data_IF_621443987533
#
_entry.id   IF_621443987533
#
_cell.length_a   1.000
_cell.length_b   1.000
_cell.length_c   1.000
_cell.angle_alpha   90.00
_cell.angle_beta   90.00
_cell.angle_gamma   90.00
#
_symmetry.space_group_name_H-M   'P 1'
#
loop_
_entity.id
_entity.type
_entity.pdbx_description
1 polymer ?
#
# COMPACT_ATOMS: atom_id res chain seq x y z
N UNK A 1 18.02 -24.60 -2.67
CA UNK A 1 18.79 -23.03 -1.77
C UNK A 1 19.01 -24.34 0.09
N UNK A 2 19.96 -24.27 0.50
CA UNK A 2 20.16 -24.73 1.82
C UNK A 2 20.24 -23.40 2.66
N UNK A 3 18.70 -23.60 3.22
CA UNK A 3 19.00 -22.79 4.42
C UNK A 3 18.76 -23.27 5.68
N UNK A 4 19.20 -22.47 6.94
CA UNK A 4 19.19 -23.33 8.31
C UNK A 4 17.46 -23.37 8.76
N UNK A 5 17.57 -24.23 9.49
CA UNK A 5 16.38 -24.32 10.00
C UNK A 5 15.61 -23.58 10.65
N UNK A 6 15.49 -22.36 10.89
CA UNK A 6 14.93 -21.06 11.27
C UNK A 6 14.79 -20.34 10.32
N UNK A 7 15.89 -20.02 9.08
CA UNK A 7 15.22 -19.52 7.88
C UNK A 7 14.31 -20.25 6.96
N UNK A 8 14.22 -21.59 7.01
CA UNK A 8 13.47 -22.18 6.19
C UNK A 8 12.05 -21.89 7.54
N UNK A 9 11.85 -22.11 8.08
CA UNK A 9 10.76 -21.70 9.01
C UNK A 9 9.94 -20.09 8.74
N UNK A 10 10.91 -19.38 8.47
CA UNK A 10 10.64 -17.86 8.29
C UNK A 10 10.23 -17.84 6.52
N UNK A 11 11.02 -18.90 5.76
CA UNK A 11 10.62 -19.49 3.99
C UNK A 11 9.26 -19.69 4.32
N UNK A 12 9.11 -20.98 4.74
CA UNK A 12 7.45 -21.42 4.72
C UNK A 12 6.46 -20.35 5.35
N UNK A 13 6.54 -19.77 6.63
CA UNK A 13 5.77 -18.70 7.08
C UNK A 13 5.79 -17.39 5.93
N UNK A 14 6.73 -17.16 4.84
CA UNK A 14 6.31 -16.13 4.28
C UNK A 14 5.45 -16.75 3.07
N UNK A 15 5.51 -17.81 2.63
CA UNK A 15 5.19 -18.78 1.56
C UNK A 15 3.57 -19.03 1.84
N UNK A 16 3.07 -19.44 2.95
CA UNK A 16 2.13 -20.00 3.71
C UNK A 16 1.08 -18.96 4.33
N UNK A 17 1.79 -17.82 5.10
CA UNK A 17 1.30 -17.31 6.09
C UNK A 17 1.38 -15.69 5.10
N UNK A 18 2.18 -15.44 4.44
CA UNK A 18 2.19 -13.93 3.72
C UNK A 18 1.85 -13.58 2.61
N UNK A 19 2.06 -14.96 1.76
CA UNK A 19 1.24 -14.80 0.06
C UNK A 19 -0.51 -15.18 0.36
N UNK A 20 -0.37 -15.90 0.94
CA UNK A 20 -1.94 -16.81 0.84
C UNK A 20 -2.69 -15.34 1.29
N UNK A 21 -2.38 -13.92 1.83
CA UNK A 21 -3.73 -13.34 2.41
C UNK A 21 -3.84 -12.02 0.77
N UNK A 22 -2.59 -12.27 0.19
CA UNK A 22 -2.42 -11.08 -0.45
C UNK A 22 -3.55 -10.90 -1.87
N UNK A 23 -3.78 -11.80 -2.63
CA UNK A 23 -4.76 -11.56 -3.44
C UNK A 23 -5.81 -12.42 -4.25
N UNK A 24 -7.27 -12.45 -4.41
CA UNK A 24 -8.01 -13.32 -4.55
C UNK A 24 -8.22 -14.00 -6.34
N UNK A 25 -7.02 -13.18 -7.32
CA UNK A 25 -6.76 -13.38 -8.48
C UNK A 25 -6.12 -15.22 -8.15
N UNK A 26 -6.81 -15.92 -9.24
CA UNK A 26 -5.21 -17.42 -9.66
C UNK A 26 -4.18 -17.21 -9.00
N UNK A 27 -3.38 -15.80 -9.51
CA UNK A 27 -2.16 -15.90 -10.00
C UNK A 27 -1.52 -14.91 -8.45
N UNK A 28 -0.40 -15.18 -7.98
CA UNK A 28 0.23 -14.72 -6.73
C UNK A 28 1.74 -13.98 -6.64
N UNK A 29 1.74 -12.63 -7.15
CA UNK A 29 3.13 -12.29 -7.31
C UNK A 29 4.06 -12.56 -6.29
N UNK A 30 3.77 -11.84 -4.98
CA UNK A 30 4.80 -12.35 -4.14
C UNK A 30 5.08 -13.87 -3.94
N UNK A 31 3.81 -14.78 -4.28
CA UNK A 31 5.03 -16.04 -4.33
C UNK A 31 5.53 -16.48 -5.82
N UNK A 32 4.75 -16.53 -6.36
CA UNK A 32 5.14 -16.84 -8.42
C UNK A 32 6.18 -15.71 -8.28
N UNK A 33 6.38 -14.80 -8.20
CA UNK A 33 7.79 -13.71 -8.87
C UNK A 33 8.97 -13.38 -7.15
N UNK A 34 8.10 -12.61 -6.30
CA UNK A 34 9.08 -12.41 -5.03
C UNK A 34 9.80 -13.17 -4.42
N UNK A 35 9.40 -14.55 -4.37
CA UNK A 35 9.79 -15.59 -3.71
C UNK A 35 10.41 -16.21 -4.81
N UNK A 36 9.84 -16.82 -6.00
CA UNK A 36 10.87 -17.58 -6.99
C UNK A 36 12.29 -16.44 -6.98
N UNK A 37 12.07 -15.07 -7.48
CA UNK A 37 13.35 -14.12 -6.96
C UNK A 37 14.22 -14.29 -6.28
N UNK A 38 13.63 -14.70 -4.82
CA UNK A 38 14.62 -14.31 -3.70
C UNK A 38 15.25 -15.94 -3.42
N UNK A 39 14.35 -17.04 -3.68
CA UNK A 39 15.37 -18.28 -3.77
C UNK A 39 16.86 -18.13 -4.81
N UNK A 40 17.05 -17.45 -5.73
CA UNK A 40 18.19 -17.42 -6.34
C UNK A 40 18.88 -16.00 -6.55
N UNK A 41 18.42 -15.55 -6.32
CA UNK A 41 18.56 -13.64 -5.54
C UNK A 41 19.22 -13.69 -4.10
N UNK A 42 21.01 -13.85 -3.72
CA UNK A 42 20.96 -13.54 -2.27
C UNK A 42 20.39 -12.29 -1.67
N UNK A 43 20.86 -11.06 -2.08
CA UNK A 43 19.85 -9.52 -1.90
C UNK A 43 18.63 -9.67 -1.52
N UNK A 44 17.95 -10.21 -2.87
CA UNK A 44 16.51 -10.24 -2.10
C UNK A 44 16.14 -11.25 -1.09
N UNK A 45 16.88 -12.25 -1.09
CA UNK A 45 16.47 -13.41 -0.27
C UNK A 45 16.62 -13.06 1.18
N UNK A 46 17.89 -12.07 1.49
CA UNK A 46 17.95 -11.57 2.51
C UNK A 46 16.80 -10.83 3.02
N UNK A 47 16.24 -9.96 2.06
CA UNK A 47 15.43 -9.14 2.64
C UNK A 47 14.03 -9.75 2.40
N UNK A 48 13.95 -11.09 2.02
CA UNK A 48 12.54 -11.51 2.15
C UNK A 48 12.19 -11.72 3.52
N UNK A 49 13.61 -12.67 4.08
CA UNK A 49 14.09 -13.50 5.49
C UNK A 49 13.78 -12.13 6.33
N UNK A 50 14.39 -11.07 6.39
CA UNK A 50 14.22 -9.56 7.11
C UNK A 50 12.65 -9.35 7.32
N UNK A 51 12.09 -8.91 6.14
CA UNK A 51 10.60 -8.90 6.39
C UNK A 51 9.80 -9.60 7.14
N UNK A 52 10.24 -11.21 6.43
CA UNK A 52 9.24 -12.12 7.28
C UNK A 52 9.74 -12.63 8.88
N UNK A 53 11.01 -12.03 9.10
CA UNK A 53 10.71 -11.98 10.41
C UNK A 53 10.68 -11.17 11.35
N UNK A 54 10.21 -10.05 10.54
CA UNK A 54 9.61 -8.73 11.12
C UNK A 54 8.08 -9.30 10.88
N UNK A 55 7.48 -9.63 10.67
CA UNK A 55 6.18 -10.07 10.49
C UNK A 55 5.97 -11.13 11.72
N UNK A 56 6.94 -11.77 11.92
CA UNK A 56 7.24 -13.07 13.17
C UNK A 56 7.44 -12.30 14.25
N UNK A 57 8.22 -11.68 14.41
CA UNK A 57 8.78 -10.87 15.58
C UNK A 57 7.00 -10.38 16.20
N UNK A 58 6.43 -9.82 15.32
CA UNK A 58 4.93 -9.37 16.09
C UNK A 58 4.22 -10.69 16.87
N UNK A 59 4.20 -11.73 16.29
CA UNK A 59 3.89 -12.93 17.30
C UNK A 59 5.16 -13.44 18.72
N UNK A 60 6.33 -13.63 18.14
CA UNK A 60 7.63 -14.09 18.97
C UNK A 60 8.29 -13.40 18.95
N UNK A 61 8.45 -12.02 19.71
CA UNK A 61 9.29 -11.23 20.28
C UNK A 61 10.75 -11.58 21.02
N UNK A 62 11.51 -12.32 20.33
CA UNK A 62 12.28 -12.79 21.13
C UNK A 62 13.47 -12.06 20.71
N UNK A 63 14.53 -12.01 21.68
CA UNK A 63 16.06 -11.29 21.24
C UNK A 63 16.81 -12.31 20.07
N UNK A 64 16.41 -13.41 20.19
CA UNK A 64 17.16 -13.87 18.62
C UNK A 64 16.40 -13.99 17.33
N UNK A 65 14.88 -13.56 17.32
CA UNK A 65 14.58 -13.35 16.43
C UNK A 65 15.01 -11.81 15.71
N UNK A 66 14.81 -10.89 17.01
CA UNK A 66 15.35 -9.92 16.73
C UNK A 66 16.75 -9.35 16.52
N UNK A 67 17.74 -10.16 16.17
CA UNK A 67 19.17 -10.12 15.77
C UNK A 67 19.33 -10.88 15.03
N UNK A 68 18.44 -11.79 14.16
CA UNK A 68 18.03 -12.34 12.80
C UNK A 68 17.34 -11.33 12.03
N UNK A 69 16.53 -10.71 12.05
CA UNK A 69 15.97 -10.25 11.63
C UNK A 69 17.09 -8.71 11.07
N UNK A 70 17.95 -8.33 12.53
CA UNK A 70 18.99 -7.14 11.71
C UNK A 70 19.94 -7.55 11.21
N UNK A 71 20.11 -9.17 11.46
CA UNK A 71 21.36 -9.28 10.15
C UNK A 71 21.05 -9.79 8.72
N UNK A 72 19.80 -10.14 8.38
CA UNK A 72 19.35 -10.35 7.46
C UNK A 72 18.91 -9.09 6.86
N UNK A 73 18.64 -7.71 7.33
CA UNK A 73 18.35 -6.68 6.81
C UNK A 73 19.84 -6.13 6.57
N UNK A 74 20.85 -6.16 7.51
CA UNK A 74 21.95 -5.51 7.17
C UNK A 74 23.07 -6.17 6.17
N UNK A 75 22.64 -7.33 5.94
CA UNK A 75 22.93 -8.22 4.95
C UNK A 75 22.08 -7.90 3.37
N UNK A 76 21.43 -7.81 3.48
CA UNK A 76 20.16 -7.07 1.96
C UNK A 76 20.90 -5.43 2.09
N UNK A 77 20.86 -4.39 2.60
CA UNK A 77 21.37 -3.36 2.58
C UNK A 77 22.88 -3.50 1.69
N UNK A 78 23.84 -3.60 2.59
CA UNK A 78 24.99 -4.12 2.37
C UNK A 78 25.44 -4.66 0.82
N UNK A 79 23.99 -5.90 0.58
CA UNK A 79 24.36 -6.45 -1.08
C UNK A 79 23.49 -5.64 -2.01
N UNK A 80 22.70 -4.60 -1.27
CA UNK A 80 22.02 -3.82 -2.53
C UNK A 80 22.93 -2.46 -2.02
N UNK A 81 23.66 -1.78 -1.47
CA UNK A 81 24.44 -1.23 -1.78
C UNK A 81 25.73 -1.75 -2.71
N UNK A 82 25.98 -2.68 -3.11
CA UNK A 82 27.51 -3.53 -3.71
C UNK A 82 26.60 -3.36 -5.42
N UNK A 83 25.47 -3.59 -5.04
CA UNK A 83 24.60 -4.12 -6.59
C UNK A 83 24.86 -2.82 -7.06
N UNK A 84 23.93 -1.83 -6.78
CA UNK A 84 23.71 -0.57 -6.97
C UNK A 84 24.78 0.15 -7.76
N UNK A 85 26.39 -0.38 -7.32
CA UNK A 85 27.76 0.05 -8.21
C UNK A 85 28.03 -0.19 -9.49
N UNK A 86 27.17 -1.25 -9.37
CA UNK A 86 27.60 -2.56 -10.75
C UNK A 86 26.47 -1.80 -11.77
N UNK A 87 27.50 -1.47 -13.22
CA UNK A 87 26.23 -1.06 -14.37
C UNK A 87 25.58 -2.16 -14.64
N UNK A 88 25.83 -3.44 -14.43
CA UNK A 88 24.38 -4.82 -15.21
C UNK A 88 23.38 -4.40 -14.63
N UNK A 89 23.59 -3.53 -13.09
CA UNK A 89 22.12 -3.99 -12.24
C UNK A 89 21.34 -3.32 -12.92
N UNK A 90 21.62 -1.90 -13.77
CA UNK A 90 20.86 -1.50 -14.68
C UNK A 90 20.52 -1.68 -16.57
N UNK A 91 21.06 -2.64 -16.53
CA UNK A 91 20.86 -3.41 -17.70
C UNK A 91 19.16 -3.78 -17.97
N UNK A 92 18.39 -3.75 -18.70
CA UNK A 92 17.18 -4.20 -18.73
C UNK A 92 17.08 -5.55 -18.92
N UNK A 93 16.65 -6.12 -18.02
CA UNK A 93 16.29 -7.79 -17.81
C UNK A 93 17.07 -7.98 -16.28
N UNK A 94 18.20 -7.38 -15.85
CA UNK A 94 19.04 -7.78 -14.70
C UNK A 94 18.86 -7.12 -13.58
N UNK A 95 17.51 -6.24 -13.96
CA UNK A 95 17.18 -5.52 -12.34
C UNK A 95 16.44 -6.09 -11.71
N UNK A 96 15.53 -6.84 -12.14
CA UNK A 96 14.37 -8.20 -11.19
C UNK A 96 14.96 -8.09 -9.84
N UNK A 97 16.09 -8.45 -9.94
CA UNK A 97 16.33 -9.43 -7.94
C UNK A 97 16.52 -8.02 -7.26
N UNK A 98 16.78 -6.75 -7.63
CA UNK A 98 17.19 -5.77 -6.72
C UNK A 98 16.50 -4.97 -6.68
N UNK A 99 15.56 -4.91 -7.48
CA UNK A 99 14.28 -4.42 -7.39
C UNK A 99 13.03 -4.74 -6.39
N UNK A 100 13.43 -6.41 -6.83
CA UNK A 100 12.21 -7.02 -5.82
C UNK A 100 12.74 -6.89 -4.22
N UNK A 101 14.28 -6.86 -4.01
CA UNK A 101 14.67 -7.06 -2.79
C UNK A 101 14.64 -5.33 -1.91
N UNK A 102 14.65 -4.13 -3.04
CA UNK A 102 14.13 -2.85 -2.90
C UNK A 102 12.38 -2.83 -2.10
N UNK A 103 11.54 -3.76 -2.94
CA UNK A 103 10.40 -3.82 -2.51
C UNK A 103 10.28 -4.33 -1.35
N UNK A 104 10.86 -5.27 -1.15
CA UNK A 104 10.75 -5.91 0.78
C UNK A 104 11.19 -5.01 1.51
N UNK A 105 12.42 -4.20 1.35
CA UNK A 105 12.98 -3.48 2.44
C UNK A 105 12.03 -2.31 2.25
N UNK A 106 11.74 -1.70 1.18
CA UNK A 106 10.93 -0.30 1.88
C UNK A 106 9.36 -0.70 2.02
N UNK A 107 8.86 -2.17 1.77
CA UNK A 107 7.55 -2.44 2.36
C UNK A 107 7.50 -2.84 3.73
N UNK A 108 9.06 -3.49 4.66
CA UNK A 108 9.19 -3.71 5.53
C UNK A 108 9.64 -1.89 6.73
N UNK A 109 9.71 -0.69 5.82
CA UNK A 109 9.61 0.57 6.23
C UNK A 109 8.01 0.51 6.26
N UNK A 110 7.50 0.57 5.52
CA UNK A 110 5.40 0.55 5.43
C UNK A 110 5.25 -0.10 6.68
N UNK A 111 5.52 -1.41 7.32
CA UNK A 111 4.66 -1.76 8.15
C UNK A 111 5.80 -1.06 10.03
N UNK A 112 6.94 -1.27 9.78
CA UNK A 112 7.71 -0.85 10.79
C UNK A 112 7.63 0.81 11.06
N UNK A 113 6.68 1.19 11.89
CA UNK A 113 6.27 2.64 12.32
C UNK A 113 7.78 3.03 13.08
N UNK A 114 8.57 2.49 13.73
CA UNK A 114 9.91 2.60 14.39
C UNK A 114 10.62 3.23 13.70
N UNK A 115 10.80 3.02 12.12
CA UNK A 115 11.06 3.49 11.11
C UNK A 115 11.35 4.95 10.38
N UNK A 116 9.98 4.89 10.92
CA UNK A 116 9.21 6.66 10.79
C UNK A 116 10.49 7.81 10.74
N UNK A 117 10.54 8.86 9.89
CA UNK A 117 11.24 9.80 10.60
C UNK A 117 10.06 10.75 10.74
N UNK A 118 11.01 11.70 11.34
CA UNK A 118 9.58 12.86 11.65
C UNK A 118 9.55 13.50 10.50
N UNK A 119 8.09 14.18 11.30
CA UNK A 119 7.09 14.56 10.37
C UNK A 119 7.32 15.49 9.47
N UNK A 120 8.58 16.43 9.30
CA UNK A 120 9.08 17.23 8.73
C UNK A 120 9.76 16.54 7.47
N UNK A 121 9.68 15.09 7.34
CA UNK A 121 11.42 14.77 6.88
C UNK A 121 10.46 13.60 5.42
N UNK A 122 10.80 13.51 4.26
CA UNK A 122 10.22 12.61 3.49
C UNK A 122 10.24 10.85 4.11
N UNK A 123 9.39 10.00 4.35
CA UNK A 123 9.71 8.60 4.81
C UNK A 123 10.28 7.85 3.56
N UNK A 124 10.99 6.83 4.59
CA UNK A 124 12.10 6.21 3.77
C UNK A 124 11.36 5.18 2.62
N UNK A 125 10.26 4.34 3.32
CA UNK A 125 9.48 3.84 2.40
C UNK A 125 9.30 4.57 0.89
N UNK A 126 9.10 5.75 0.82
CA UNK A 126 8.95 6.37 -0.42
C UNK A 126 10.02 6.77 -0.98
N UNK A 127 11.20 7.00 -0.38
CA UNK A 127 12.46 7.73 -0.53
C UNK A 127 12.79 6.20 -1.30
N UNK A 128 12.99 4.98 -0.85
CA UNK A 128 13.32 3.74 -1.44
C UNK A 128 12.16 3.19 -2.71
N UNK A 129 11.10 3.28 -2.72
CA UNK A 129 9.69 3.74 -3.79
C UNK A 129 10.64 4.13 -4.92
N UNK A 130 11.11 5.83 -5.16
CA UNK A 130 11.21 6.47 -5.80
C UNK A 130 12.75 5.94 -6.35
N UNK A 131 13.63 5.06 -5.41
CA UNK A 131 15.03 4.82 -6.09
C UNK A 131 14.99 3.82 -6.55
N UNK A 132 13.49 2.94 -6.60
CA UNK A 132 13.48 1.33 -7.23
C UNK A 132 13.04 1.74 -8.89
N UNK A 133 11.85 3.04 -9.01
CA UNK A 133 11.76 3.47 -9.73
C UNK A 133 12.75 4.21 -10.70
N UNK A 134 13.86 4.74 -10.35
CA UNK A 134 15.14 4.89 -11.35
C UNK A 134 15.72 3.98 -11.56
N UNK A 135 15.77 2.87 -10.98
CA UNK A 135 16.33 1.70 -11.66
C UNK A 135 15.60 1.22 -12.47
N UNK A 136 14.24 1.27 -12.72
CA UNK A 136 13.01 0.90 -14.11
C UNK A 136 13.17 1.64 -14.89
N UNK A 137 12.83 2.76 -14.86
CA UNK A 137 13.14 4.20 -15.93
C UNK A 137 14.55 4.28 -16.68
N UNK A 138 15.71 3.54 -15.96
CA UNK A 138 17.41 2.98 -16.63
C UNK A 138 16.88 1.98 -17.34
N UNK A 139 16.15 0.92 -16.62
CA UNK A 139 16.64 -0.41 -17.69
C UNK A 139 15.65 -0.79 -18.21
N UNK A 140 14.79 -0.02 -18.70
CA UNK A 140 13.31 0.63 -19.88
C UNK A 140 13.82 0.00 -20.91
N UNK A 141 13.58 -1.54 -21.12
CA UNK A 141 13.79 -2.21 -22.51
C UNK A 141 13.05 -1.41 -23.99
N UNK A 142 11.92 -0.33 -23.41
CA UNK A 142 11.24 0.45 -24.29
C UNK A 142 12.22 1.39 -25.36
N UNK A 143 13.48 1.63 -24.86
CA UNK A 143 14.21 2.58 -26.09
C UNK A 143 14.17 1.21 -27.47
N UNK A 144 14.11 0.26 -26.99
CA UNK A 144 14.66 -0.28 -28.20
C UNK A 144 13.25 -0.95 -29.41
N UNK A 145 12.37 -0.15 -28.72
CA UNK A 145 11.19 -0.75 -29.87
C UNK A 145 10.32 0.62 -30.11
N UNK A 146 9.66 0.89 -31.31
CA UNK A 146 9.12 2.09 -31.38
C UNK A 146 7.83 2.23 -30.88
N UNK A 147 7.07 0.67 -30.87
CA UNK A 147 5.77 1.01 -30.31
C UNK A 147 5.79 -0.03 -28.90
N UNK A 148 4.83 0.14 -27.67
CA UNK A 148 5.15 -0.27 -26.41
C UNK A 148 4.74 -1.71 -26.52
N UNK A 149 3.44 -1.94 -27.63
CA UNK A 149 3.38 -3.59 -28.02
C UNK A 149 3.98 -4.44 -28.22
N UNK A 150 5.11 -3.80 -28.52
CA UNK A 150 6.59 -4.65 -29.26
C UNK A 150 7.33 -5.49 -27.64
N UNK A 151 7.77 -4.33 -26.79
CA UNK A 151 8.26 -4.51 -25.78
C UNK A 151 7.80 -6.08 -25.43
N UNK A 152 8.60 -6.72 -24.75
CA UNK A 152 8.58 -8.14 -24.25
C UNK A 152 9.38 -7.98 -22.98
N UNK A 153 8.71 -8.39 -21.48
CA UNK A 153 8.95 -8.10 -20.50
C UNK A 153 8.89 -9.18 -20.10
N UNK A 154 9.44 -9.41 -18.65
CA UNK A 154 8.99 -10.75 -17.61
C UNK A 154 8.12 -10.59 -17.18
N UNK A 155 7.56 -11.17 -16.50
CA UNK A 155 6.13 -11.44 -15.45
C UNK A 155 6.65 -10.83 -13.85
N UNK A 156 7.76 -11.72 -13.78
CA UNK A 156 8.76 -10.42 -12.70
C UNK A 156 8.78 -8.75 -13.09
N UNK A 157 9.50 -8.57 -14.35
CA UNK A 157 9.56 -7.04 -14.54
C UNK A 157 8.30 -6.13 -14.42
N UNK A 158 7.33 -6.55 -15.09
CA UNK A 158 5.49 -6.07 -15.18
C UNK A 158 4.74 -6.19 -13.68
N UNK A 159 5.38 -6.92 -12.99
CA UNK A 159 4.87 -6.92 -11.37
C UNK A 159 5.43 -6.62 -10.38
N UNK A 160 7.11 -6.47 -10.54
CA UNK A 160 7.64 -5.08 -10.07
C UNK A 160 7.70 -3.63 -10.46
N UNK A 161 7.39 -3.01 -11.51
CA UNK A 161 7.04 -2.37 -12.27
C UNK A 161 5.78 -2.11 -11.43
N UNK A 162 4.38 -2.71 -11.39
CA UNK A 162 2.97 -2.23 -11.26
C UNK A 162 3.01 -2.11 -9.56
N UNK A 163 3.87 -2.93 -8.86
CA UNK A 163 4.15 -2.28 -7.26
C UNK A 163 4.75 -1.10 -7.10
N UNK A 164 5.88 -0.59 -7.92
CA UNK A 164 6.67 0.58 -7.60
C UNK A 164 6.18 1.52 -8.21
N UNK A 165 5.21 1.01 -9.30
CA UNK A 165 4.14 2.23 -9.52
C UNK A 165 3.24 2.71 -8.45
N UNK A 166 2.54 1.70 -8.51
CA UNK A 166 1.40 2.07 -7.04
C UNK A 166 2.05 2.68 -5.83
N UNK A 167 2.66 2.13 -5.35
CA UNK A 167 3.95 2.50 -4.17
C UNK A 167 4.11 4.21 -4.29
N UNK A 168 4.47 4.54 -5.35
CA UNK A 168 5.04 5.81 -5.96
C UNK A 168 3.33 6.59 -6.12
N UNK A 169 2.58 6.44 -6.90
CA UNK A 169 2.02 7.06 -7.35
C UNK A 169 0.76 7.34 -6.38
N UNK A 170 0.32 6.54 -5.76
CA UNK A 170 -0.41 6.62 -4.49
C UNK A 170 -0.25 7.98 -3.37
N UNK A 171 1.03 7.31 -3.53
CA UNK A 171 1.63 8.53 -2.55
C UNK A 171 1.37 10.05 -3.07
N UNK A 172 1.60 10.75 -4.54
CA UNK A 172 1.78 11.54 -4.54
C UNK A 172 0.56 12.57 -4.63
N UNK A 173 -0.75 12.30 -4.29
CA UNK A 173 -1.98 13.11 -3.78
C UNK A 173 -1.36 13.81 -2.45
N UNK A 174 -0.81 12.83 -1.42
CA UNK A 174 -0.61 13.43 -0.19
C UNK A 174 0.38 13.87 0.19
N UNK A 175 1.03 14.32 -0.86
CA UNK A 175 2.41 14.99 -0.63
C UNK A 175 2.51 16.23 -1.44
N UNK A 176 3.66 17.17 -1.26
CA UNK A 176 4.19 18.53 -2.16
C UNK A 176 4.43 17.42 -3.38
N UNK A 177 3.72 18.34 -4.61
CA UNK A 177 3.69 17.89 -5.77
C UNK A 177 4.67 18.79 -6.23
N UNK A 178 5.42 18.20 -6.87
CA UNK A 178 6.61 18.84 -8.07
C UNK A 178 6.82 18.39 -9.24
N UNK A 179 6.62 19.62 -9.92
CA UNK A 179 7.53 18.90 -11.79
C UNK A 179 7.83 17.56 -11.45
N UNK A 180 9.15 17.73 -11.13
CA UNK A 180 10.13 17.02 -11.23
C UNK A 180 9.94 15.53 -10.59
N UNK A 181 9.34 15.53 -9.76
CA UNK A 181 8.57 14.19 -9.09
C UNK A 181 7.19 13.69 -10.09
N UNK A 182 6.72 14.14 -10.43
CA UNK A 182 5.85 13.88 -11.41
C UNK A 182 6.08 13.84 -13.01
N UNK A 183 7.31 14.23 -13.64
CA UNK A 183 7.88 13.87 -14.40
C UNK A 183 8.63 12.21 -15.05
N UNK A 184 8.17 12.14 -16.22
CA UNK A 184 8.59 10.54 -16.71
C UNK A 184 7.40 9.53 -16.06
N UNK A 185 6.31 10.28 -17.35
CA UNK A 185 5.02 8.95 -16.44
C UNK A 185 5.03 7.47 -16.28
N UNK A 186 5.87 6.96 -16.06
CA UNK A 186 5.90 5.51 -16.05
C UNK A 186 5.70 4.71 -17.49
N UNK A 187 6.63 4.91 -18.50
CA UNK A 187 6.45 4.81 -19.39
C UNK A 187 6.37 3.08 -20.00
N UNK A 188 6.84 2.60 -18.58
CA UNK A 188 7.39 1.10 -18.91
C UNK A 188 5.91 0.70 -18.23
N UNK A 189 4.58 1.21 -17.73
CA UNK A 189 3.61 0.81 -17.56
C UNK A 189 2.59 0.18 -18.70
N UNK A 190 2.95 0.75 -19.71
CA UNK A 190 2.60 0.57 -20.98
C UNK A 190 3.29 -0.24 -22.24
N UNK A 191 3.84 -1.49 -21.45
CA UNK A 191 5.10 -2.18 -22.10
C UNK A 191 3.83 -3.19 -22.46
N UNK A 192 3.70 -4.36 -23.49
CA UNK A 192 2.71 -4.93 -24.05
C UNK A 192 0.84 -4.54 -24.82
N UNK A 193 0.51 -5.62 -25.02
CA UNK A 193 -0.64 -5.67 -25.51
C UNK A 193 -1.24 -4.47 -24.60
N UNK A 194 -2.46 -4.19 -25.34
CA UNK A 194 -3.82 -3.61 -24.84
C UNK A 194 -4.28 -4.40 -23.70
N UNK A 195 -4.63 -5.60 -24.10
CA UNK A 195 -5.50 -6.47 -23.21
C UNK A 195 -4.32 -6.23 -22.24
N UNK A 196 -3.31 -6.92 -22.41
CA UNK A 196 -2.08 -6.86 -20.59
C UNK A 196 -2.64 -5.47 -20.33
N UNK A 197 -2.10 -4.62 -20.29
CA UNK A 197 -2.06 -3.58 -19.48
C UNK A 197 -3.65 -2.94 -19.04
N UNK A 198 -4.69 -3.09 -19.20
CA UNK A 198 -5.90 -3.30 -18.43
C UNK A 198 -6.11 -4.67 -17.70
N UNK A 199 -4.84 -6.15 -17.84
CA UNK A 199 -5.60 -6.57 -17.18
C UNK A 199 -4.89 -5.91 -15.52
N UNK A 200 -5.85 -6.45 -14.56
CA UNK A 200 -5.60 -6.19 -12.84
C UNK A 200 -4.50 -7.23 -12.77
N UNK A 201 -3.42 -6.66 -12.03
CA UNK A 201 -2.30 -7.33 -11.35
C UNK A 201 -2.75 -7.46 -9.85
N UNK A 202 -2.04 -9.08 -9.71
CA UNK A 202 -2.31 -9.68 -8.48
C UNK A 202 -1.95 -9.24 -7.10
N UNK A 203 -0.63 -8.41 -7.70
CA UNK A 203 0.18 -7.62 -6.25
C UNK A 203 -0.86 -6.22 -5.96
N UNK A 204 -1.38 -5.32 -6.66
CA UNK A 204 -1.89 -4.35 -6.08
C UNK A 204 -3.48 -4.56 -6.38
N UNK A 205 -3.97 -5.21 -7.12
CA UNK A 205 -5.32 -4.89 -7.77
C UNK A 205 -5.81 -4.24 -8.80
N UNK A 206 -5.01 -3.55 -9.27
CA UNK A 206 -4.88 -2.18 -10.15
C UNK A 206 -4.15 -2.55 -11.86
N UNK A 207 -5.22 -2.43 -12.74
CA UNK A 207 -4.44 -2.78 -14.03
C UNK A 207 -2.96 -1.27 -14.04
N UNK A 208 -1.93 -1.84 -14.95
CA UNK A 208 -0.97 -1.08 -15.26
C UNK A 208 -1.14 0.12 -16.18
N UNK A 209 -2.62 -0.17 -17.31
CA UNK A 209 -2.92 1.57 -17.46
C UNK A 209 -3.64 2.16 -16.70
N UNK A 210 -4.43 2.01 -15.85
CA UNK A 210 -4.90 2.95 -14.85
C UNK A 210 -3.86 3.46 -13.82
N UNK A 211 -3.05 2.78 -13.42
CA UNK A 211 -1.90 3.71 -12.82
C UNK A 211 -1.14 4.51 -13.34
N UNK A 212 -1.24 4.04 -14.83
CA UNK A 212 -0.38 5.54 -15.88
C UNK A 212 -1.39 6.48 -15.96
N UNK A 213 -2.74 6.39 -15.90
CA UNK A 213 -3.53 7.50 -16.21
C UNK A 213 -3.83 8.27 -14.73
N UNK A 214 -3.47 7.17 -13.49
CA UNK A 214 -3.83 8.55 -11.93
C UNK A 214 -2.49 8.91 -11.51
N UNK A 215 -0.58 8.51 -12.78
CA UNK A 215 0.34 9.49 -12.97
C UNK A 215 0.02 10.75 -13.84
N UNK A 216 -0.69 11.07 -14.68
CA UNK A 216 -1.41 12.00 -15.42
C UNK A 216 -1.90 13.39 -14.67
N UNK A 217 -2.54 12.97 -13.54
CA UNK A 217 -3.71 13.58 -13.05
C UNK A 217 -2.82 14.25 -11.71
N UNK A 218 -1.84 13.63 -10.90
CA UNK A 218 -0.56 14.75 -10.66
C UNK A 218 0.42 15.44 -10.93
N UNK A 219 0.58 14.81 -12.22
CA UNK A 219 1.55 15.56 -13.49
C UNK A 219 0.57 16.83 -13.72
N UNK A 220 -0.32 17.29 -14.21
CA UNK A 220 -1.20 18.24 -14.32
C UNK A 220 -1.63 18.67 -13.30
N UNK A 221 -2.10 18.35 -12.08
CA UNK A 221 -1.83 19.40 -11.02
C UNK A 221 -0.72 20.19 -10.60
N UNK A 222 0.39 19.18 -10.52
CA UNK A 222 1.74 20.22 -10.29
C UNK A 222 2.14 21.61 -11.64
N UNK A 223 1.87 20.60 -12.97
CA UNK A 223 1.48 21.90 -14.06
C UNK A 223 0.64 22.83 -13.64
N UNK A 224 -0.49 23.07 -12.99
CA UNK A 224 -1.32 23.89 -13.11
C UNK A 224 -0.59 24.54 -11.66
N UNK A 225 -0.32 24.16 -10.60
CA UNK A 225 -0.03 24.83 -9.89
C UNK A 225 1.27 25.95 -9.96
N UNK A 226 2.18 25.53 -11.19
CA UNK A 226 3.08 26.19 -11.65
C UNK A 226 2.51 27.42 -12.54
N UNK A 227 1.93 27.03 -13.15
CA UNK A 227 1.34 27.51 -14.59
C UNK A 227 -0.34 27.88 -14.35
N UNK A 228 -0.85 28.60 -13.33
CA UNK A 228 -1.79 29.02 -13.29
C UNK A 228 -2.91 29.00 -14.58
N UNK A 229 -2.58 30.34 -15.04
CA UNK A 229 -3.27 30.20 -16.65
C UNK A 229 -2.89 29.71 -17.90
N UNK A 230 -2.26 28.14 -17.58
CA UNK A 230 -2.08 27.66 -18.60
C UNK A 230 -3.35 27.19 -19.37
N UNK A 231 -3.05 27.43 -20.73
CA UNK A 231 -4.61 27.16 -21.48
C UNK A 231 -4.39 25.55 -22.05
N UNK A 232 -3.41 25.16 -22.08
CA UNK A 232 -3.06 23.63 -22.34
C UNK A 232 -3.75 22.46 -21.35
N UNK A 233 -3.08 22.96 -20.22
CA UNK A 233 -3.45 21.43 -18.88
C UNK A 233 -4.95 21.58 -18.72
N UNK A 234 -5.88 22.21 -18.68
CA UNK A 234 -7.52 21.84 -17.99
C UNK A 234 -8.22 21.29 -19.48
N UNK A 235 -7.97 21.68 -20.69
CA UNK A 235 -8.15 20.65 -21.85
C UNK A 235 -7.71 19.31 -21.83
N UNK A 236 -6.75 19.24 -21.27
CA UNK A 236 -5.81 17.89 -21.21
C UNK A 236 -6.39 17.31 -20.15
N UNK A 237 -6.82 17.57 -19.09
CA UNK A 237 -7.27 17.21 -17.42
C UNK A 237 -8.87 16.84 -17.80
N UNK A 238 -9.42 17.47 -19.01
CA UNK A 238 -11.21 16.89 -19.62
C UNK A 238 -10.72 15.91 -20.01
N UNK A 239 -10.11 15.71 -20.75
CA UNK A 239 -9.66 14.85 -21.81
C UNK A 239 -9.18 13.31 -21.04
N UNK A 240 -8.25 13.71 -20.21
CA UNK A 240 -8.06 12.23 -19.11
C UNK A 240 -9.54 11.79 -18.32
N UNK A 241 -10.25 13.48 -17.94
CA UNK A 241 -11.40 12.49 -17.11
C UNK A 241 -12.15 11.71 -18.12
N UNK A 242 -12.67 12.20 -19.13
CA UNK A 242 -13.47 11.23 -20.02
C UNK A 242 -13.12 9.82 -20.24
N UNK A 243 -11.44 9.92 -20.34
CA UNK A 243 -10.55 8.37 -20.55
C UNK A 243 -10.94 7.62 -19.18
N UNK A 244 -10.86 8.23 -17.82
CA UNK A 244 -10.90 7.62 -16.77
C UNK A 244 -13.19 7.09 -16.64
N UNK A 245 -13.55 7.46 -16.70
CA UNK A 245 -15.37 7.53 -17.05
C UNK A 245 -15.65 5.90 -17.97
N UNK A 246 -14.82 6.35 -19.00
CA UNK A 246 -14.93 5.01 -19.73
C UNK A 246 -14.00 4.04 -19.66
N UNK A 247 -13.26 3.69 -18.81
CA UNK A 247 -12.16 2.81 -18.08
C UNK A 247 -12.46 1.72 -18.18
N UNK A 248 -11.84 0.39 -18.51
CA UNK A 248 -12.16 -0.70 -18.33
C UNK A 248 -10.78 -1.47 -17.88
N UNK A 249 -11.14 -2.25 -16.78
CA UNK A 249 -9.81 -3.08 -16.29
C UNK A 249 -10.83 -4.45 -15.87
N UNK A 250 -10.39 -5.65 -16.59
CA UNK A 250 -10.69 -7.07 -16.29
C UNK A 250 -9.07 -8.06 -15.67
N UNK A 251 -9.84 -9.35 -15.60
CA UNK A 251 -9.37 -10.03 -14.47
C UNK A 251 -9.66 -11.47 -14.61
N UNK A 252 -9.27 -12.60 -14.78
CA UNK A 252 -9.51 -13.75 -14.86
C UNK A 252 -10.97 -14.62 -14.06
N UNK A 253 -11.25 -13.43 -13.53
CA UNK A 253 -12.39 -13.61 -12.65
C UNK A 253 -13.50 -12.88 -13.06
N UNK A 254 -13.30 -11.68 -13.97
CA UNK A 254 -14.66 -11.11 -14.18
C UNK A 254 -13.90 -10.37 -15.98
N UNK A 255 -14.97 -9.87 -16.54
CA UNK A 255 -13.97 -8.68 -17.34
C UNK A 255 -14.75 -7.66 -17.23
N UNK A 256 -14.85 -7.06 -16.15
CA UNK A 256 -15.02 -6.24 -15.43
C UNK A 256 -16.01 -4.99 -16.28
N UNK A 257 -16.40 -4.22 -15.49
CA UNK A 257 -17.28 -3.26 -16.10
C UNK A 257 -16.40 -2.16 -17.21
N UNK A 258 -17.70 -1.66 -18.62
CA UNK A 258 -17.08 -0.68 -19.51
C UNK A 258 -16.99 0.49 -19.35
N UNK A 259 -17.91 0.84 -17.89
CA UNK A 259 -17.72 2.41 -17.51
C UNK A 259 -17.97 2.41 -15.89
N UNK A 260 -17.50 3.38 -15.29
CA UNK A 260 -17.55 3.72 -14.05
C UNK A 260 -19.13 3.77 -13.65
N UNK A 261 -20.00 4.24 -14.71
CA UNK A 261 -21.46 4.41 -14.35
C UNK A 261 -21.77 2.82 -13.82
N UNK A 262 -21.69 1.96 -14.68
CA UNK A 262 -21.66 0.36 -15.02
C UNK A 262 -21.29 -0.06 -13.32
N UNK A 263 -20.15 0.22 -13.34
CA UNK A 263 -19.17 -0.37 -11.85
C UNK A 263 -20.27 0.83 -10.76
N UNK A 264 -20.27 1.66 -10.46
CA UNK A 264 -21.58 1.96 -9.75
C UNK A 264 -22.36 1.40 -9.72
N UNK A 265 -23.51 1.28 -10.88
CA UNK A 265 -24.68 1.10 -10.96
C UNK A 265 -24.71 -0.78 -10.38
N UNK A 266 -22.98 -1.34 -10.47
CA UNK A 266 -23.40 -2.71 -9.89
C UNK A 266 -23.00 -2.84 -8.71
N UNK A 267 -22.31 -1.60 -7.84
CA UNK A 267 -22.30 -1.36 -6.69
C UNK A 267 -23.70 -1.59 -5.91
N UNK A 268 -23.95 -1.73 -4.44
CA UNK A 268 -25.11 -1.52 -3.96
C UNK A 268 -24.34 0.05 -3.51
N UNK A 269 -24.23 1.40 -4.11
CA UNK A 269 -24.05 2.23 -3.83
C UNK A 269 -25.30 2.93 -3.33
N UNK A 270 -25.53 3.61 -2.38
CA UNK A 270 -26.56 4.64 -2.45
C UNK A 270 -26.08 6.04 -3.34
N UNK A 271 -27.47 6.75 -4.19
CA UNK A 271 -26.61 7.58 -5.06
C UNK A 271 -26.06 9.24 -3.73
N UNK A 272 -26.25 8.95 -3.00
CA UNK A 272 -26.53 9.98 -1.82
C UNK A 272 -25.08 10.56 -1.00
N UNK A 273 -24.40 9.20 -0.72
CA UNK A 273 -23.61 8.81 0.48
C UNK A 273 -24.13 9.35 1.91
N UNK A 274 -24.18 7.81 2.67
CA UNK A 274 -24.85 8.30 3.78
C UNK A 274 -24.03 8.49 5.10
N UNK A 275 -24.89 8.83 5.92
CA UNK A 275 -23.84 9.57 6.77
C UNK A 275 -23.83 8.44 7.84
N UNK A 276 -22.85 8.17 8.91
CA UNK A 276 -22.77 6.77 9.73
C UNK A 276 -23.52 6.51 10.56
N UNK A 277 -24.45 7.11 11.14
CA UNK A 277 -25.38 6.92 11.55
C UNK A 277 -26.66 6.28 11.06
N UNK A 278 -26.81 6.21 9.65
CA UNK A 278 -28.33 5.88 8.59
C UNK A 278 -28.10 4.40 8.56
N UNK A 279 -28.86 3.96 8.84
CA UNK A 279 -29.37 2.64 9.06
C UNK A 279 -28.54 1.43 7.99
N UNK A 280 -28.53 1.79 6.58
CA UNK A 280 -27.81 0.60 6.10
C UNK A 280 -26.60 0.81 6.11
N UNK A 281 -25.80 2.42 6.70
CA UNK A 281 -24.20 2.24 6.96
C UNK A 281 -24.22 1.20 8.47
N UNK A 282 -24.78 1.67 9.28
CA UNK A 282 -25.27 0.70 10.21
C UNK A 282 -25.39 -0.80 10.18
N UNK A 283 -26.20 -1.14 9.47
CA UNK A 283 -26.66 -2.67 9.06
C UNK A 283 -24.83 -3.21 8.39
N UNK A 284 -24.34 -2.55 7.72
CA UNK A 284 -22.92 -2.83 6.75
C UNK A 284 -21.71 -2.78 7.96
N UNK A 285 -22.04 -1.78 8.71
CA UNK A 285 -21.02 -1.89 10.14
C UNK A 285 -21.09 -2.77 11.04
N UNK A 286 -22.00 -3.53 11.25
CA UNK A 286 -22.64 -4.89 11.90
C UNK A 286 -21.86 -5.98 11.12
N UNK A 287 -22.05 -6.31 9.77
CA UNK A 287 -21.51 -7.34 9.57
C UNK A 287 -19.83 -6.94 9.21
N UNK A 288 -19.25 -6.13 9.68
CA UNK A 288 -17.79 -5.41 9.51
C UNK A 288 -17.34 -5.99 11.12
N UNK A 289 -18.20 -5.73 11.60
CA UNK A 289 -18.11 -6.40 13.37
C UNK A 289 -17.87 -7.73 12.97
N UNK A 290 -18.96 -8.29 12.57
CA UNK A 290 -19.09 -9.36 12.95
C UNK A 290 -17.97 -10.87 12.37
N UNK A 291 -17.42 -9.49 11.77
CA UNK A 291 -15.82 -9.92 10.66
C UNK A 291 -14.65 -10.20 11.22
N UNK A 292 -14.63 -8.84 12.02
CA UNK A 292 -13.88 -8.68 12.46
C UNK A 292 -13.22 -9.17 14.17
N UNK A 293 -14.63 -9.72 14.81
CA UNK A 293 -14.78 -10.46 15.85
C UNK A 293 -14.71 -12.22 15.74
N UNK A 294 -14.24 -12.58 14.92
CA UNK A 294 -14.47 -14.06 14.61
C UNK A 294 -12.86 -13.48 13.85
N UNK A 295 -11.74 -12.75 13.39
CA UNK A 295 -10.18 -12.32 13.19
C UNK A 295 -9.56 -12.85 14.69
N UNK A 296 -8.89 -13.69 14.59
CA UNK A 296 -7.61 -14.27 15.28
C UNK A 296 -6.71 -12.87 16.00
N UNK A 297 -6.98 -12.30 17.19
CA UNK A 297 -6.33 -10.68 17.71
C UNK A 297 -4.94 -11.69 18.27
N UNK A 298 -4.26 -12.67 18.20
CA UNK A 298 -3.53 -13.16 18.76
C UNK A 298 -2.88 -14.76 17.69
N UNK A 299 -1.11 -14.94 17.98
CA UNK A 299 -1.02 -16.37 17.87
C UNK A 299 -0.72 -16.41 15.76
N UNK A 300 -0.18 -17.20 15.27
CA UNK A 300 0.53 -17.16 13.65
C UNK A 300 -0.28 -16.72 12.97
N UNK A 301 -1.80 -16.83 13.10
CA UNK A 301 -2.98 -16.03 11.52
C UNK A 301 -3.19 -14.40 11.76
N UNK A 302 -2.43 -13.68 13.39
CA UNK A 302 -2.83 -12.33 13.51
C UNK A 302 -2.24 -11.38 12.29
N UNK A 303 -1.10 -11.08 11.92
CA UNK A 303 -0.69 -10.50 10.98
C UNK A 303 -0.46 -10.76 9.51
N UNK A 304 -0.82 -12.11 9.05
CA UNK A 304 -0.64 -13.02 8.32
C UNK A 304 -2.16 -12.58 7.03
N UNK A 305 -3.07 -12.33 8.22
CA UNK A 305 -4.43 -12.21 7.54
C UNK A 305 -5.27 -11.06 8.17
N UNK A 306 -4.75 -10.43 9.00
CA UNK A 306 -5.62 -9.21 9.90
C UNK A 306 -5.58 -8.17 8.92
N UNK A 307 -6.90 -7.68 8.37
CA UNK A 307 -6.95 -6.28 7.41
C UNK A 307 -6.89 -5.33 7.97
N UNK A 308 -5.89 -4.75 8.27
CA UNK A 308 -5.60 -3.35 9.80
C UNK A 308 -6.76 -2.11 8.90
N UNK A 309 -6.75 -2.22 7.41
CA UNK A 309 -7.47 -0.66 7.34
C UNK A 309 -8.76 -1.45 7.37
N UNK A 310 -10.32 -2.23 7.37
CA UNK A 310 -11.25 -2.91 7.75
C UNK A 310 -11.30 -2.77 9.27
N UNK A 311 -10.29 -2.86 10.10
CA UNK A 311 -10.39 -2.33 11.56
C UNK A 311 -10.54 -1.01 11.66
N UNK A 312 -9.44 -0.25 11.18
CA UNK A 312 -10.08 1.26 11.18
C UNK A 312 -10.39 1.78 10.45
N UNK A 313 -11.81 1.20 9.69
CA UNK A 313 -13.05 1.55 8.87
C UNK A 313 -13.92 1.41 9.49
N UNK A 314 -13.60 0.15 10.28
CA UNK A 314 -14.93 0.11 11.25
C UNK A 314 -14.64 0.85 12.38
N UNK A 315 -13.55 1.71 13.16
CA UNK A 315 -14.02 2.45 14.29
C UNK A 315 -13.70 3.64 13.98
N UNK A 316 -13.37 3.71 12.52
CA UNK A 316 -14.46 5.46 11.93
C UNK A 316 -15.79 5.70 11.89
N UNK A 317 -16.00 4.87 11.16
CA UNK A 317 -17.62 4.39 10.91
C UNK A 317 -18.69 4.10 12.13
N UNK A 318 -18.23 3.45 13.46
CA UNK A 318 -18.77 3.20 14.76
C UNK A 318 -19.22 4.62 15.48
N UNK A 319 -20.20 4.62 15.57
CA UNK A 319 -20.81 5.59 16.34
C UNK A 319 -21.18 5.55 17.58
N UNK A 320 -21.54 4.12 18.14
CA UNK A 320 -22.43 3.82 19.39
C UNK A 320 -20.95 3.13 20.33
N UNK A 321 -20.69 3.44 21.80
CA UNK A 321 -19.78 2.92 22.82
C UNK A 321 -19.62 1.41 22.54
N UNK A 322 -20.61 0.95 22.12
CA UNK A 322 -20.67 -0.93 21.91
C UNK A 322 -19.89 -1.46 20.63
N UNK A 323 -20.01 -0.47 19.23
CA UNK A 323 -19.46 -1.04 18.31
C UNK A 323 -17.81 -0.53 18.43
N UNK A 324 -17.53 0.33 19.09
CA UNK A 324 -16.38 0.64 19.57
C UNK A 324 -15.60 0.35 20.26
N UNK A 325 -16.62 -0.42 21.78
CA UNK A 325 -15.71 -1.07 22.42
C UNK A 325 -15.03 -2.40 21.32
N UNK A 326 -15.42 -2.78 20.47
CA UNK A 326 -14.89 -3.91 19.43
C UNK A 326 -13.44 -3.59 18.84
N UNK A 327 -13.55 -2.57 18.05
CA UNK A 327 -12.32 -1.73 17.64
C UNK A 327 -11.43 -1.61 19.02
N UNK A 328 -11.60 -1.23 20.10
CA UNK A 328 -11.10 -1.21 21.58
C UNK A 328 -10.11 -1.94 21.61
N UNK A 329 -11.02 -3.28 22.14
CA UNK A 329 -10.78 -4.35 22.58
C UNK A 329 -9.92 -5.29 20.98
N UNK A 330 -9.73 -5.07 20.30
CA UNK A 330 -8.55 -5.45 19.26
C UNK A 330 -7.69 -4.46 19.75
N UNK A 331 -7.51 -3.41 19.81
CA UNK A 331 -6.51 -2.33 19.65
C UNK A 331 -5.86 -2.82 21.08
N UNK A 332 -6.10 -2.61 22.15
CA UNK A 332 -5.79 -3.13 23.54
C UNK A 332 -5.68 -4.51 23.35
N UNK A 333 -5.72 -5.70 22.93
CA UNK A 333 -5.83 -7.01 22.87
C UNK A 333 -3.63 -7.25 21.78
N UNK A 334 -3.93 -6.26 21.14
CA UNK A 334 -2.40 -6.28 19.89
C UNK A 334 -1.83 -5.66 20.86
N UNK A 335 -1.89 -4.29 21.12
CA UNK A 335 -1.12 -3.38 21.91
C UNK A 335 -0.39 -4.34 23.43
N UNK A 336 -1.63 -4.92 23.79
CA UNK A 336 -1.02 -5.67 25.47
C UNK A 336 0.00 -6.65 24.80
N UNK A 337 -0.94 -7.54 23.84
CA UNK A 337 0.56 -8.57 23.64
C UNK A 337 1.87 -7.84 22.52
N UNK A 338 2.03 -6.34 22.50
CA UNK A 338 3.01 -5.58 22.21
C UNK A 338 3.87 -4.96 23.26
N UNK A 339 3.00 -4.40 24.30
CA UNK A 339 3.39 -3.63 25.32
C UNK A 339 4.61 -4.97 26.09
N UNK A 340 4.22 -6.26 26.29
CA UNK A 340 5.13 -7.09 26.73
C UNK A 340 6.49 -7.09 26.09
N UNK A 341 7.13 -5.91 24.81
CA UNK A 341 7.55 -6.06 23.85
C UNK A 341 8.69 -4.74 24.03
N UNK A 342 8.38 -4.19 24.77
CA UNK A 342 8.98 -2.65 24.86
C UNK A 342 9.90 -1.81 25.89
N UNK A 343 10.00 -3.20 27.15
CA UNK A 343 10.62 -2.70 28.20
C UNK A 343 12.23 -3.57 28.96
N UNK A 344 13.01 -3.70 27.38
CA UNK A 344 14.08 -3.88 27.02
C UNK A 344 14.92 -2.90 26.06
N UNK A 345 15.88 -2.38 26.99
CA UNK A 345 16.90 -1.84 26.98
C UNK A 345 17.35 -0.55 25.51
N UNK A 346 18.11 0.61 25.75
CA UNK A 346 18.15 1.80 24.92
C UNK A 346 19.51 1.29 24.40
N UNK A 347 18.72 1.18 23.14
CA UNK A 347 19.96 1.16 21.30
C UNK A 347 19.24 1.25 20.54
N UNK A 348 19.59 2.64 19.66
CA UNK A 348 19.25 3.41 19.01
C UNK A 348 18.92 3.34 17.08
N UNK A 349 19.04 1.40 16.89
CA UNK A 349 19.32 1.06 15.95
C UNK A 349 18.95 0.02 15.44
N UNK A 350 17.95 -0.57 16.39
CA UNK A 350 17.01 -1.93 16.36
C UNK A 350 16.17 -2.01 16.33
N UNK A 351 15.61 -2.48 14.75
CA UNK A 351 14.04 -3.04 14.76
C UNK A 351 13.03 -2.97 15.93
N UNK A 352 12.57 -2.25 16.36
CA UNK A 352 11.18 -3.19 17.50
C UNK A 352 9.82 -2.62 17.03
N UNK A 353 9.64 -4.04 16.59
CA UNK A 353 8.17 -4.41 15.81
C UNK A 353 6.64 -4.00 16.78
N UNK A 354 6.13 -3.27 16.46
CA UNK A 354 4.94 -3.64 16.98
C UNK A 354 4.44 -2.94 15.07
N UNK A 355 3.51 -3.21 14.27
CA UNK A 355 2.88 -2.95 12.99
C UNK A 355 2.63 -1.33 13.20
N UNK A 356 2.15 -0.30 12.42
CA UNK A 356 1.29 0.98 12.77
C UNK A 356 0.28 1.00 13.50
N UNK A 357 -0.19 0.20 13.96
CA UNK A 357 -0.88 -0.11 15.66
C UNK A 357 -0.67 0.65 16.14
N UNK A 358 -0.04 1.07 16.79
CA UNK A 358 0.18 1.50 18.27
C UNK A 358 0.05 3.32 17.75
N UNK A 359 0.53 3.70 16.42
CA UNK A 359 0.10 5.12 16.23
C UNK A 359 -1.43 5.28 15.67
N UNK A 360 -1.96 4.69 15.20
CA UNK A 360 -3.16 4.46 14.35
C UNK A 360 -4.17 4.06 15.75
N UNK A 361 -3.94 3.64 16.79
CA UNK A 361 -4.78 3.83 18.35
C UNK A 361 -4.77 4.99 18.68
N UNK A 362 -3.54 5.70 19.06
CA UNK A 362 -3.82 6.79 19.41
C UNK A 362 -4.17 8.39 18.20
N UNK A 363 -4.16 8.04 17.30
CA UNK A 363 -4.84 8.56 16.35
C UNK A 363 -6.84 8.59 16.05
N UNK A 364 -7.47 7.24 16.40
CA UNK A 364 -8.50 6.91 17.03
C UNK A 364 -8.91 7.52 17.45
N UNK A 365 -8.30 7.21 18.92
CA UNK A 365 -8.89 8.24 19.97
C UNK A 365 -9.10 9.25 19.92
N UNK A 366 -8.32 10.18 19.69
CA UNK A 366 -7.93 11.64 18.97
C UNK A 366 -9.71 11.59 17.94
N UNK A 367 -9.58 10.95 17.51
CA UNK A 367 -10.48 11.14 16.41
C UNK A 367 -12.14 10.57 16.63
N UNK A 368 -12.31 10.01 17.46
CA UNK A 368 -13.61 9.74 18.27
C UNK A 368 -13.99 11.12 18.92
N UNK A 369 -12.97 11.79 19.98
CA UNK A 369 -13.11 12.73 20.37
C UNK A 369 -13.80 13.80 19.64
N UNK A 370 -12.94 13.92 18.39
CA UNK A 370 -13.41 14.84 17.40
C UNK A 370 -15.11 14.82 17.08
N UNK A 371 -14.73 13.44 16.18
CA UNK A 371 -16.17 13.12 15.89
C UNK A 371 -17.52 13.36 16.56
N UNK A 372 -17.12 13.17 18.30
CA UNK A 372 -18.38 13.43 18.85
C UNK A 372 -18.14 14.51 18.99
N UNK A 373 -17.22 15.80 18.98
CA UNK A 373 -17.70 16.99 19.34
C UNK A 373 -17.97 18.18 17.95
N UNK A 374 -17.28 17.59 17.43
CA UNK A 374 -17.41 18.30 15.69
C UNK A 374 -18.58 17.75 15.22
N UNK A 375 -18.67 16.32 14.46
CA UNK A 375 -19.72 16.09 13.81
C UNK A 375 -21.09 15.21 14.34
N UNK A 376 -21.45 16.36 15.27
CA UNK A 376 -22.92 15.44 16.04
C UNK A 376 -23.99 15.56 14.90
N UNK A 377 -24.56 14.55 14.89
CA UNK A 377 -25.88 14.20 14.05
C UNK A 377 -26.19 15.07 13.18
N UNK A 378 -25.53 15.69 11.90
CA UNK A 378 -25.76 15.95 10.38
C UNK A 378 -27.17 15.71 10.48
N UNK A 379 -28.11 16.78 10.02
CA UNK A 379 -29.04 16.19 9.34
C UNK A 379 -28.97 15.79 8.20
N UNK A 380 -29.36 14.59 7.61
CA UNK A 380 -29.34 13.55 6.70
C UNK A 380 -30.59 14.29 5.45
N UNK A 381 -29.89 15.05 4.97
CA UNK A 381 -31.28 15.23 3.84
C UNK A 381 -30.65 14.56 2.34
N UNK A 382 -31.70 13.68 1.78
CA UNK A 382 -31.57 12.54 1.06
C UNK A 382 -31.41 13.25 -0.49
N UNK A 383 -32.48 14.59 -0.58
CA UNK A 383 -32.99 15.72 -1.36
C UNK A 383 -31.55 16.88 -1.94
N UNK A 384 -30.45 16.93 -0.98
CA UNK A 384 -29.59 17.64 -1.00
C UNK A 384 -28.06 17.04 -1.63
N UNK A 385 -27.21 17.24 -2.64
CA UNK A 385 -26.69 16.65 -3.74
C UNK A 385 -25.89 16.24 -2.98
N UNK A 386 -25.12 15.63 -3.06
CA UNK A 386 -23.58 15.45 -1.62
C UNK A 386 -22.69 16.38 -1.78
N UNK A 387 -21.87 17.19 -3.30
CA UNK A 387 -21.22 18.04 -3.43
C UNK A 387 -21.85 19.25 -2.64
N UNK A 388 -22.94 19.39 -1.95
CA UNK A 388 -23.53 20.39 -1.46
C UNK A 388 -23.26 19.89 0.12
N UNK A 389 -22.85 18.71 0.18
CA UNK A 389 -22.99 18.11 2.02
C UNK A 389 -21.77 18.57 2.69
N UNK A 390 -21.29 18.61 3.90
CA UNK A 390 -20.16 18.64 4.52
C UNK A 390 -19.09 17.33 4.28
N UNK A 391 -18.04 17.94 3.80
CA UNK A 391 -16.95 16.87 3.07
C UNK A 391 -16.20 16.67 4.52
N UNK A 392 -16.65 15.68 5.11
CA UNK A 392 -16.48 15.17 6.51
C UNK A 392 -15.11 14.25 6.69
N UNK A 393 -15.41 13.59 5.57
CA UNK A 393 -14.16 12.77 5.11
C UNK A 393 -12.65 13.60 4.61
N UNK A 394 -12.85 14.60 4.12
CA UNK A 394 -12.37 15.12 3.60
C UNK A 394 -11.11 16.30 5.18
N UNK A 395 -12.34 16.65 5.58
CA UNK A 395 -12.01 17.53 7.24
C UNK A 395 -11.23 16.46 7.83
N UNK A 396 -11.88 14.91 8.05
CA UNK A 396 -11.35 14.21 9.05
C UNK A 396 -9.74 13.47 8.75
N UNK A 397 -9.69 13.99 7.16
CA UNK A 397 -8.06 13.01 6.99
C UNK A 397 -7.14 14.34 7.03
N UNK A 398 -7.73 15.47 6.57
CA UNK A 398 -7.03 16.62 6.97
C UNK A 398 -6.57 16.55 8.30
N UNK A 399 -7.29 16.70 9.53
CA UNK A 399 -6.97 16.39 10.51
C UNK A 399 -6.01 15.38 11.22
N UNK A 400 -6.58 14.29 10.93
CA UNK A 400 -5.55 13.33 11.05
C UNK A 400 -3.90 13.31 10.69
N UNK A 401 -3.64 13.88 9.44
CA UNK A 401 -2.64 14.58 9.19
C UNK A 401 -1.76 15.17 9.36
N UNK A 402 -2.85 16.46 10.10
CA UNK A 402 -2.03 17.59 10.55
C UNK A 402 -1.48 17.17 12.19
N UNK A 403 -2.52 15.90 12.93
CA UNK A 403 -2.23 15.66 14.78
C UNK A 403 -1.38 14.44 14.58
N UNK A 404 -1.18 13.75 13.40
CA UNK A 404 -0.78 12.35 13.32
C UNK A 404 0.32 11.75 12.57
N UNK A 405 -0.14 12.37 11.23
CA UNK A 405 0.83 12.73 10.43
C UNK A 405 0.47 12.07 9.25
N UNK A 406 1.38 10.70 8.23
CA UNK A 406 0.44 10.17 7.50
C UNK A 406 1.12 8.80 7.79
N UNK A 407 -0.60 8.34 7.90
CA UNK A 407 -0.34 6.84 8.72
C UNK A 407 -0.88 5.58 7.70
N UNK A 408 0.55 4.97 7.45
CA UNK A 408 0.15 3.38 6.94
C UNK A 408 -0.52 2.86 7.39
N UNK A 409 -1.86 2.27 6.60
CA UNK A 409 -2.88 0.83 7.17
C UNK A 409 -2.41 0.20 6.12
N UNK A 410 -1.76 -0.34 5.37
CA UNK A 410 -1.07 -1.71 4.67
C UNK A 410 -0.72 -2.44 5.46
#
# INVERSE_FOLDING_TARGET
MKLDKTDEKLWIFHIHAFCAGRTLLPGNYWFDQVAAIAAKDPCARHALLAFSTAYVLDFQPTEAMRLRANDHYRNAVRLLGQALQQQETYRAGSEDGIVAAMILIYSNDIVNWESRRPKDQQPLWREGARAARRILDHSDPGYRYWAPGNVQSSRARIGNANWVAYTDICAQPVTPLTEESTQNLFPWLLEGSKEEVHKIHDATGVCSKLLHMFSQVTYFAALLKKDPESTVVPPAAVRLREKLKNFRQWSDLSLGYPSVEELFDSCNLDDNGQPRSHPHVVRSLKVLIRCIERMPCTGPLFTSQSPFFPVFLMAIASVRPEERKVSRDWFEVVLSGAQCRSERQETQFLIRIVQSVPPVWVAIKKLWEWLDNELVEEPYDEDQPIGQRRAWWEEMVAKLVEESGVLSLV
#
